data_IF_990830406453
#
_entry.id   IF_990830406453
#
_cell.length_a   1.000
_cell.length_b   1.000
_cell.length_c   1.000
_cell.angle_alpha   90.00
_cell.angle_beta   90.00
_cell.angle_gamma   90.00
#
_symmetry.space_group_name_H-M   'P 1'
#
loop_
_entity.id
_entity.type
_entity.pdbx_description
1 polymer ?
#
# COMPACT_ATOMS: atom_id res chain seq x y z
N UNK A 1 21.70 9.87 -10.30
CA UNK A 1 20.84 10.98 -9.47
C UNK A 1 19.83 10.44 -8.65
N UNK A 2 19.74 10.11 -7.19
CA UNK A 2 18.72 9.90 -6.87
C UNK A 2 17.23 10.92 -7.76
N UNK A 3 16.33 10.27 -8.24
CA UNK A 3 15.12 10.91 -8.17
C UNK A 3 14.56 11.33 -6.33
N UNK A 4 14.35 12.72 -6.12
CA UNK A 4 13.56 12.53 -4.80
C UNK A 4 12.41 12.17 -4.55
N UNK A 5 12.02 11.27 -3.49
CA UNK A 5 10.99 10.55 -3.21
C UNK A 5 9.55 10.52 -4.14
N UNK A 6 9.56 11.44 -5.07
CA UNK A 6 7.91 10.93 -6.10
C UNK A 6 8.51 9.88 -6.71
N UNK A 7 7.12 9.03 -6.58
CA UNK A 7 6.88 8.02 -7.06
C UNK A 7 6.11 7.98 -8.45
N UNK A 8 6.74 7.98 -9.49
CA UNK A 8 5.77 8.10 -10.39
C UNK A 8 4.00 7.50 -10.17
N UNK A 9 3.46 8.11 -10.68
CA UNK A 9 1.43 7.55 -10.85
C UNK A 9 1.01 6.65 -11.38
N UNK A 10 2.05 6.03 -12.43
CA UNK A 10 1.63 4.70 -12.92
C UNK A 10 1.83 4.04 -11.84
N UNK A 11 2.91 3.87 -11.52
CA UNK A 11 3.66 2.65 -10.50
C UNK A 11 2.65 2.49 -9.27
N UNK A 12 2.10 4.18 -8.59
CA UNK A 12 1.46 3.79 -8.00
C UNK A 12 0.15 3.17 -7.95
N UNK A 13 -0.67 3.78 -9.37
CA UNK A 13 -1.87 2.97 -9.70
C UNK A 13 -1.97 1.29 -9.70
N UNK A 14 -0.79 0.64 -10.33
CA UNK A 14 -0.19 -0.60 -10.17
C UNK A 14 0.06 -1.15 -9.20
N UNK A 15 0.73 -0.66 -8.31
CA UNK A 15 0.37 -1.09 -6.96
C UNK A 15 -0.42 -1.22 -6.04
N UNK A 16 -2.37 -0.65 -6.53
CA UNK A 16 -2.90 -0.80 -5.75
C UNK A 16 -3.66 -1.50 -6.78
N UNK A 17 -3.42 -1.67 -8.07
CA UNK A 17 -4.44 -2.71 -8.68
C UNK A 17 -3.38 -4.46 -8.76
N UNK A 18 -2.64 -4.30 -8.02
CA UNK A 18 -2.01 -5.39 -7.58
C UNK A 18 -2.44 -5.94 -5.64
N UNK A 19 -3.17 -5.28 -5.11
CA UNK A 19 -3.83 -5.48 -4.33
C UNK A 19 -4.99 -5.60 -4.60
N UNK A 20 -6.02 -5.12 -5.46
CA UNK A 20 -6.97 -5.64 -6.61
C UNK A 20 -6.94 -6.87 -6.83
N UNK A 21 -6.05 -7.16 -7.17
CA UNK A 21 -5.67 -9.11 -7.55
C UNK A 21 -5.77 -9.89 -6.41
N UNK A 22 -5.23 -9.96 -5.49
CA UNK A 22 -5.15 -10.59 -3.84
C UNK A 22 -6.63 -10.27 -3.16
N UNK A 23 -7.45 -9.34 -3.82
CA UNK A 23 -8.86 -9.24 -3.25
C UNK A 23 -9.74 -10.00 -3.60
N UNK A 24 -10.41 -10.84 -2.87
CA UNK A 24 -11.20 -12.03 -3.12
C UNK A 24 -12.61 -11.69 -3.63
N UNK A 25 -13.35 -10.16 -2.66
CA UNK A 25 -13.98 -10.06 -2.81
C UNK A 25 -14.22 -9.19 -4.42
N UNK A 26 -13.12 -8.58 -5.03
CA UNK A 26 -13.38 -8.25 -6.40
C UNK A 26 -13.65 -9.06 -7.49
N UNK A 27 -14.70 -8.34 -8.37
CA UNK A 27 -15.04 -9.68 -9.57
C UNK A 27 -13.99 -10.15 -9.91
N UNK A 28 -13.50 -11.15 -10.73
CA UNK A 28 -13.30 -12.31 -11.56
C UNK A 28 -12.84 -11.56 -13.00
N UNK A 29 -13.66 -10.72 -13.26
CA UNK A 29 -13.40 -9.99 -14.76
C UNK A 29 -12.62 -8.63 -14.02
N UNK A 30 -12.60 -8.17 -13.39
CA UNK A 30 -12.06 -6.83 -12.43
C UNK A 30 -10.11 -7.54 -12.05
N UNK A 31 -10.47 -8.18 -11.52
CA UNK A 31 -9.31 -9.02 -11.41
C UNK A 31 -8.04 -9.63 -12.61
N UNK A 32 -8.58 -9.92 -13.47
CA UNK A 32 -8.23 -10.20 -14.94
C UNK A 32 -7.37 -8.62 -15.13
N UNK A 33 -8.42 -7.93 -15.51
CA UNK A 33 -8.14 -6.51 -15.92
C UNK A 33 -7.47 -5.77 -15.07
N UNK A 34 -7.36 -5.96 -13.67
CA UNK A 34 -6.13 -5.21 -12.78
C UNK A 34 -5.11 -6.06 -13.10
N UNK A 35 -4.84 -7.02 -13.65
CA UNK A 35 -3.89 -8.02 -13.81
C UNK A 35 -3.15 -7.41 -14.87
N UNK A 36 -3.61 -7.74 -16.09
CA UNK A 36 -2.87 -7.07 -16.91
C UNK A 36 -2.45 -5.45 -17.42
N UNK A 37 -3.62 -4.80 -16.31
CA UNK A 37 -2.84 -2.98 -15.89
C UNK A 37 -1.02 -3.63 -15.13
N UNK A 38 -1.08 -4.15 -14.43
CA UNK A 38 0.00 -4.55 -13.67
C UNK A 38 1.68 -4.97 -14.67
N UNK A 39 0.60 -6.07 -15.43
CA UNK A 39 1.68 -6.20 -16.45
C UNK A 39 2.34 -5.35 -17.35
N UNK A 40 1.55 -4.40 -17.91
CA UNK A 40 1.61 -3.41 -18.48
C UNK A 40 2.48 -2.42 -17.95
N UNK A 41 1.98 -1.98 -16.63
CA UNK A 41 2.60 -0.92 -16.14
C UNK A 41 4.38 -1.79 -15.63
N UNK A 42 4.58 -2.90 -15.37
CA UNK A 42 6.18 -3.56 -15.31
C UNK A 42 6.91 -3.55 -16.59
N UNK A 43 6.20 -3.84 -17.75
CA UNK A 43 6.57 -3.38 -18.87
C UNK A 43 7.56 -1.88 -19.29
N UNK A 44 6.32 -0.72 -18.68
CA UNK A 44 6.56 0.34 -18.65
C UNK A 44 7.63 1.49 -17.62
N UNK A 45 7.17 0.68 -16.47
CA UNK A 45 7.82 1.39 -15.29
C UNK A 45 9.00 0.49 -14.87
N UNK A 46 9.47 -0.93 -14.52
CA UNK A 46 9.52 -1.82 -13.81
C UNK A 46 8.94 -1.91 -12.77
N UNK A 47 9.30 -3.50 -11.96
CA UNK A 47 9.24 -3.61 -10.83
C UNK A 47 9.38 -3.02 -9.87
N UNK A 48 10.63 -2.80 -9.45
CA UNK A 48 10.99 -1.71 -8.51
C UNK A 48 10.54 -0.45 -8.67
N UNK A 49 9.91 0.19 -9.57
CA UNK A 49 9.47 1.74 -9.21
C UNK A 49 8.14 1.58 -8.84
N UNK A 50 7.27 -0.18 -9.08
CA UNK A 50 6.03 -0.59 -8.44
C UNK A 50 6.04 -0.87 -7.12
N UNK A 51 7.45 -1.26 -6.56
CA UNK A 51 7.37 -1.94 -4.95
C UNK A 51 7.70 -0.51 -4.44
N UNK A 52 8.21 0.46 -4.97
CA UNK A 52 8.16 1.85 -4.50
C UNK A 52 6.76 2.83 -4.40
N UNK A 53 5.86 2.37 -5.18
CA UNK A 53 4.55 2.71 -5.36
C UNK A 53 3.85 2.05 -4.10
N UNK A 54 4.18 0.69 -3.95
CA UNK A 54 3.59 0.09 -3.02
C UNK A 54 3.90 0.65 -1.78
N UNK A 55 5.18 1.09 -1.30
CA UNK A 55 5.51 1.48 0.09
C UNK A 55 4.75 3.23 0.17
N UNK A 56 4.89 3.64 -1.30
CA UNK A 56 4.06 5.01 -0.73
C UNK A 56 2.75 5.20 -0.23
N UNK A 57 1.99 3.74 -0.73
CA UNK A 57 0.59 3.88 -0.50
C UNK A 57 0.91 3.06 0.72
N UNK A 58 1.54 2.60 1.46
CA UNK A 58 1.65 2.06 2.80
C UNK A 58 1.87 3.09 4.03
N UNK A 59 2.30 4.12 3.17
CA UNK A 59 2.96 5.48 4.25
C UNK A 59 1.27 6.60 3.89
N UNK A 60 0.79 6.83 3.08
CA UNK A 60 -0.71 7.02 2.93
C UNK A 60 -1.52 6.36 3.42
N UNK A 61 -2.04 5.22 3.32
CA UNK A 61 -2.95 4.35 4.61
C UNK A 61 -2.36 4.77 5.80
N UNK A 62 -1.81 4.17 5.93
CA UNK A 62 -0.96 4.67 7.71
C UNK A 62 -0.86 5.82 8.27
N UNK A 63 -0.90 6.92 7.22
CA UNK A 63 -0.71 8.83 7.42
C UNK A 63 -2.31 8.69 7.79
N UNK A 64 -3.33 8.16 7.01
CA UNK A 64 -4.63 8.38 7.08
C UNK A 64 -5.36 7.68 8.26
N UNK A 65 -4.94 6.87 8.21
CA UNK A 65 -5.84 5.61 9.51
C UNK A 65 -5.22 6.87 11.05
N UNK A 66 -4.31 7.08 10.95
CA UNK A 66 -3.52 7.55 12.15
C UNK A 66 -4.03 9.41 12.48
N UNK A 67 -4.58 9.85 11.31
CA UNK A 67 -4.41 11.22 11.14
C UNK A 67 -6.38 11.84 11.85
N UNK A 68 -6.75 10.70 10.92
CA UNK A 68 -8.36 10.98 11.05
C UNK A 68 -9.00 9.68 10.72
N UNK A 69 -9.21 8.67 12.31
CA UNK A 69 -9.92 7.72 12.07
C UNK A 69 -10.89 7.43 11.05
N UNK A 70 -11.08 7.05 9.96
CA UNK A 70 -12.14 6.91 9.49
C UNK A 70 -13.31 6.00 9.96
N UNK A 71 -14.63 6.98 9.40
CA UNK A 71 -15.23 6.56 10.60
C UNK A 71 -16.07 7.25 12.07
N UNK A 72 -15.08 8.17 12.40
CA UNK A 72 -15.16 9.20 13.23
C UNK A 72 -15.05 8.51 14.78
N UNK A 73 -14.49 7.02 14.49
CA UNK A 73 -13.78 6.72 15.89
C UNK A 73 -12.69 6.94 16.69
N UNK A 74 -12.74 6.23 17.85
CA UNK A 74 -11.02 6.88 18.71
C UNK A 74 -10.18 6.93 17.53
N UNK A 75 -8.97 7.54 17.84
CA UNK A 75 -7.53 7.56 17.01
C UNK A 75 -7.18 6.61 17.38
N UNK A 76 -6.13 5.92 16.49
CA UNK A 76 -5.25 4.57 16.48
C UNK A 76 -4.13 5.14 16.97
N UNK A 77 -3.36 4.51 18.06
CA UNK A 77 -2.09 5.28 18.86
C UNK A 77 -1.36 4.19 17.56
N UNK A 78 -0.67 4.83 16.67
CA UNK A 78 0.92 3.99 16.04
C UNK A 78 1.14 2.87 16.41
N UNK A 79 1.71 3.33 17.26
CA UNK A 79 3.16 2.55 17.60
C UNK A 79 2.16 1.75 19.11
N UNK A 80 1.42 1.67 19.62
CA UNK A 80 0.85 1.16 20.30
C UNK A 80 -0.48 0.00 19.77
N UNK A 81 -0.94 0.62 18.92
CA UNK A 81 -2.15 -0.55 18.52
C UNK A 81 -1.89 -0.94 16.51
N UNK A 82 -1.90 0.03 16.05
CA UNK A 82 -2.06 -0.03 14.34
C UNK A 82 -0.60 -0.71 14.04
N UNK A 83 0.45 -0.60 14.67
CA UNK A 83 1.63 -1.42 14.13
C UNK A 83 1.51 -2.89 14.79
N UNK A 84 1.37 -3.01 16.06
CA UNK A 84 1.53 -4.52 16.37
C UNK A 84 0.20 -5.28 15.71
N UNK A 85 -0.75 -4.43 15.37
CA UNK A 85 -2.30 -5.39 14.56
C UNK A 85 -1.73 -5.99 13.39
N UNK A 86 -1.25 -4.72 12.74
CA UNK A 86 -0.63 -4.98 11.11
C UNK A 86 0.24 -6.57 11.25
N UNK A 87 1.36 -6.42 11.85
CA UNK A 87 2.43 -7.17 12.27
C UNK A 87 2.48 -8.55 12.65
N UNK A 88 1.13 -8.25 13.89
CA UNK A 88 0.72 -9.81 14.56
C UNK A 88 -0.16 -10.64 13.53
N UNK A 89 -0.74 -10.48 11.96
CA UNK A 89 -1.49 -10.95 10.72
C UNK A 89 -0.55 -10.91 9.86
N UNK A 90 0.40 -10.60 9.85
CA UNK A 90 1.55 -11.11 8.74
C UNK A 90 1.76 -12.51 8.62
N UNK A 91 1.89 -13.56 9.99
CA UNK A 91 2.03 -14.38 9.85
C UNK A 91 0.52 -15.26 9.28
N UNK A 92 -0.43 -14.98 8.97
CA UNK A 92 -1.27 -15.81 8.68
C UNK A 92 -1.27 -15.98 6.69
N UNK A 93 -0.28 -15.17 6.22
CA UNK A 93 0.16 -15.20 5.12
C UNK A 93 1.55 -16.40 4.59
N UNK A 94 0.70 -17.06 4.25
CA UNK A 94 2.02 -18.13 4.11
C UNK A 94 3.25 -18.15 3.44
N UNK A 95 3.27 -17.33 2.45
CA UNK A 95 4.47 -16.11 1.77
C UNK A 95 4.87 -15.16 2.19
N UNK A 96 4.63 -14.88 3.31
CA UNK A 96 5.31 -13.63 4.61
C UNK A 96 6.81 -14.34 5.13
N UNK A 97 7.80 -13.91 4.09
CA UNK A 97 9.18 -13.79 5.00
C UNK A 97 8.85 -13.25 6.12
N UNK A 98 9.38 -14.10 6.88
CA UNK A 98 9.85 -13.27 8.88
C UNK A 98 11.11 -12.60 8.62
N UNK A 99 11.98 -12.86 7.60
CA UNK A 99 13.36 -11.66 7.58
C UNK A 99 12.90 -10.37 7.05
N UNK A 100 11.69 -10.48 6.54
CA UNK A 100 11.21 -9.08 5.82
C UNK A 100 10.47 -8.20 6.89
N UNK A 101 9.99 -8.58 7.70
CA UNK A 101 9.02 -8.34 8.60
C UNK A 101 9.72 -6.78 9.10
N UNK A 102 10.75 -7.03 9.53
CA UNK A 102 11.61 -5.31 10.16
C UNK A 102 11.53 -4.45 9.56
N UNK A 103 11.51 -4.95 7.46
CA UNK A 103 11.51 -4.03 6.58
C UNK A 103 10.24 -2.72 6.54
N UNK A 104 9.46 -3.91 6.78
CA UNK A 104 7.75 -3.38 6.77
C UNK A 104 6.85 -2.64 7.91
N UNK A 105 7.30 -3.01 9.20
CA UNK A 105 7.54 -2.62 10.16
C UNK A 105 8.30 -1.24 9.94
N UNK A 106 9.72 -1.27 9.93
CA UNK A 106 10.17 0.47 9.69
C UNK A 106 9.36 1.44 8.68
N UNK A 107 8.97 0.64 7.76
CA UNK A 107 7.78 1.68 6.56
C UNK A 107 6.93 2.07 7.59
N UNK A 108 6.05 1.53 8.14
CA UNK A 108 5.28 1.98 8.45
C UNK A 108 5.18 2.56 9.92
N UNK A 109 6.37 2.75 10.94
CA UNK A 109 6.90 3.67 11.50
C UNK A 109 7.61 4.48 11.31
N UNK A 110 8.09 4.92 9.69
CA UNK A 110 8.42 6.15 9.32
C UNK A 110 7.22 6.37 8.99
N UNK A 111 6.26 6.08 8.48
CA UNK A 111 4.74 7.04 8.38
C UNK A 111 4.03 7.61 9.71
N UNK A 112 4.23 6.67 10.63
CA UNK A 112 3.64 7.09 11.74
C UNK A 112 4.45 8.24 12.47
N UNK A 113 5.67 8.47 12.05
CA UNK A 113 6.60 9.60 12.37
C UNK A 113 6.41 10.61 11.70
N UNK A 114 5.80 11.18 10.09
CA UNK A 114 5.37 11.55 9.28
C UNK A 114 6.78 12.18 8.57
N UNK A 115 7.30 10.45 8.58
CA UNK A 115 8.40 10.80 7.55
C UNK A 115 8.16 10.46 6.09
N UNK A 116 8.73 10.89 4.96
CA UNK A 116 9.02 10.03 3.49
C UNK A 116 9.02 8.91 3.55
N UNK A 117 7.94 7.79 3.45
CA UNK A 117 8.25 6.48 3.25
C UNK A 117 9.30 5.82 2.51
N UNK A 118 9.03 6.55 1.35
CA UNK A 118 9.85 6.14 -0.10
C UNK A 118 11.54 6.29 0.24
N UNK A 119 11.22 8.03 0.37
CA UNK A 119 12.67 8.60 0.44
C UNK A 119 13.41 7.84 1.87
N UNK A 120 12.71 7.03 2.95
CA UNK A 120 13.45 6.47 4.41
C UNK A 120 13.52 4.91 3.27
N UNK A 121 12.90 4.30 2.74
CA UNK A 121 13.12 3.09 2.34
C UNK A 121 14.10 2.90 1.44
N UNK A 122 14.47 3.66 0.30
CA UNK A 122 15.58 4.03 -0.78
C UNK A 122 16.89 3.81 -0.13
N UNK A 123 17.01 4.25 1.32
CA UNK A 123 18.33 4.31 2.14
C UNK A 123 18.78 2.94 2.42
N UNK A 124 18.11 1.83 2.42
CA UNK A 124 18.77 0.66 2.63
C UNK A 124 18.82 0.00 1.30
N UNK A 125 18.98 0.47 -0.40
CA UNK A 125 19.21 0.31 -1.27
C UNK A 125 17.77 -0.43 -2.38
N UNK A 126 18.01 -1.59 -3.21
CA UNK A 126 16.66 -1.66 -3.94
C UNK A 126 15.93 -2.36 -3.09
N UNK A 127 14.06 -2.57 -3.33
CA UNK A 127 13.63 -3.61 -2.83
C UNK A 127 13.67 -4.84 -3.43
N UNK A 128 13.96 -6.48 -2.64
CA UNK A 128 13.48 -7.22 -2.83
C UNK A 128 12.74 -7.65 -3.62
N UNK A 129 12.17 -8.90 -4.42
CA UNK A 129 10.96 -9.67 -4.96
C UNK A 129 10.27 -9.80 -3.14
N UNK A 130 10.51 -10.44 -2.62
CA UNK A 130 10.42 -11.16 -1.32
C UNK A 130 10.16 -9.97 -0.10
N UNK A 131 10.56 -8.68 0.01
CA UNK A 131 10.18 -7.67 0.97
C UNK A 131 9.40 -7.03 0.02
N UNK A 132 8.97 -6.67 -0.94
CA UNK A 132 8.01 -5.96 -2.28
C UNK A 132 6.41 -6.82 -1.94
N UNK A 133 6.72 -8.36 -1.65
CA UNK A 133 5.39 -9.15 -1.33
C UNK A 133 5.10 -8.92 -0.24
N UNK A 134 5.66 -8.93 0.96
CA UNK A 134 5.90 -8.03 2.43
C UNK A 134 4.80 -7.04 2.65
N UNK A 135 5.12 -5.91 1.63
CA UNK A 135 4.81 -4.70 1.33
C UNK A 135 3.47 -4.59 1.13
N UNK A 136 3.18 -5.58 0.02
CA UNK A 136 1.43 -5.89 -0.40
C UNK A 136 0.76 -6.64 0.23
N UNK A 137 1.81 -7.37 1.58
CA UNK A 137 0.99 -7.95 2.09
C UNK A 137 0.05 -6.73 3.17
N UNK A 138 1.06 -5.62 3.71
CA UNK A 138 0.88 -4.73 4.86
C UNK A 138 -0.32 -3.77 3.56
N UNK A 139 -0.04 -3.38 2.83
CA UNK A 139 -0.94 -2.70 1.94
C UNK A 139 -2.27 -3.40 2.21
N UNK A 140 -2.16 -4.25 1.79
CA UNK A 140 -3.54 -5.18 1.75
C UNK A 140 -4.37 -5.42 3.46
N UNK A 141 -3.63 -5.32 4.49
CA UNK A 141 -4.06 -5.43 5.94
C UNK A 141 -4.58 -3.78 6.19
N UNK A 142 -3.76 -3.17 5.17
CA UNK A 142 -4.27 -1.53 6.14
C UNK A 142 -5.71 -1.03 5.13
N UNK A 143 -5.70 -2.02 4.06
CA UNK A 143 -7.11 -1.47 3.13
C UNK A 143 -8.23 -1.91 3.83
N UNK A 144 -7.87 -3.28 4.29
CA UNK A 144 -8.88 -4.27 5.15
C UNK A 144 -9.37 -3.83 6.51
N UNK A 145 -8.28 -3.07 7.38
CA UNK A 145 -8.30 -2.52 8.57
C UNK A 145 -9.57 -1.26 8.12
N UNK A 146 -9.12 -0.30 7.32
CA UNK A 146 -9.62 1.09 6.55
C UNK A 146 -11.26 0.40 6.69
N UNK A 147 -11.49 -0.73 5.99
CA UNK A 147 -13.48 -0.95 5.49
C UNK A 147 -13.39 -1.70 7.08
N UNK A 148 -12.75 -1.84 7.80
CA UNK A 148 -13.24 -2.20 9.02
C UNK A 148 -13.89 -1.34 9.83
N UNK A 149 -12.84 -0.43 10.04
CA UNK A 149 -13.04 1.08 10.65
C UNK A 149 -14.33 1.45 10.31
N UNK A 150 -15.11 1.34 9.48
CA UNK A 150 -15.71 1.92 8.30
C UNK A 150 -17.23 1.40 7.88
N UNK A 151 -17.01 0.17 8.84
CA UNK A 151 -17.61 -1.17 9.28
C UNK A 151 -18.70 -1.32 7.18
N UNK A 152 -18.02 -1.14 6.50
CA UNK A 152 -18.12 -1.06 5.19
C UNK A 152 -17.01 -1.38 4.14
N UNK A 153 -16.71 -2.88 3.61
CA UNK A 153 -16.23 -3.80 2.58
C UNK A 153 -15.98 -2.41 1.27
N UNK A 154 -15.02 -2.81 0.84
CA UNK A 154 -14.49 -1.53 -0.74
C UNK A 154 -14.88 -0.77 -0.55
N UNK A 155 -14.97 0.28 0.67
CA UNK A 155 -15.48 1.87 0.68
C UNK A 155 -13.57 2.30 0.28
N UNK A 156 -12.30 1.65 0.96
CA UNK A 156 -10.83 2.27 0.04
C UNK A 156 -11.08 2.23 -0.83
N UNK A 157 -11.02 0.96 -1.71
CA UNK A 157 -11.29 1.02 -3.49
C UNK A 157 -12.23 1.84 -4.31
N UNK A 158 -13.13 2.15 -3.77
CA UNK A 158 -13.97 3.34 -4.39
C UNK A 158 -13.07 4.86 -4.03
N UNK A 159 -12.52 4.99 -2.93
CA UNK A 159 -12.27 6.18 -2.63
C UNK A 159 -11.19 6.20 -3.40
N UNK A 160 -10.23 4.96 -3.45
CA UNK A 160 -8.78 5.15 -4.00
C UNK A 160 -8.38 5.35 -6.02
N UNK A 161 -10.05 4.40 -6.51
CA UNK A 161 -10.59 4.56 -7.31
C UNK A 161 -10.72 6.16 -8.15
N UNK A 162 -11.84 6.88 -7.04
CA UNK A 162 -12.39 8.55 -7.30
C UNK A 162 -11.36 9.66 -7.36
N UNK A 163 -9.96 8.95 -6.76
CA UNK A 163 -8.58 9.51 -6.30
C UNK A 163 -7.73 9.36 -7.95
N UNK A 164 -7.95 8.23 -8.18
CA UNK A 164 -7.37 8.27 -9.24
C UNK A 164 -7.70 8.98 -10.63
N UNK A 165 -9.28 9.14 -10.78
CA UNK A 165 -10.06 9.70 -12.01
C UNK A 165 -9.75 11.33 -11.83
N UNK A 166 -9.98 11.80 -10.42
CA UNK A 166 -9.59 13.22 -10.22
C UNK A 166 -8.26 13.52 -10.18
N UNK A 167 -7.09 12.81 -10.26
CA UNK A 167 -5.81 13.10 -10.86
C UNK A 167 -5.83 12.79 -12.13
N UNK A 168 -5.97 12.26 -12.52
CA UNK A 168 -6.39 12.08 -14.05
C UNK A 168 -7.17 12.82 -14.84
N UNK A 169 -8.34 13.35 -14.39
CA UNK A 169 -8.98 14.38 -15.04
C UNK A 169 -8.32 15.85 -14.66
N UNK A 170 -7.44 16.24 -13.97
CA UNK A 170 -6.57 17.47 -14.04
C UNK A 170 -5.35 17.53 -15.14
N UNK A 171 -5.26 16.32 -16.10
CA UNK A 171 -4.35 16.34 -16.76
C UNK A 171 -4.90 16.63 -18.41
N UNK A 172 -5.96 17.42 -18.78
CA UNK A 172 -6.65 17.73 -19.83
C UNK A 172 -7.07 18.95 -19.67
#
# INVERSE_FOLDING_TARGET
>A
MSSDGVVVDEAVRAAWDAYRVLEKRTAVKERQEAQQRVEAAVDSVGREEISRGTVFLVGVLTGYLIAEPPGGGKRLDPLGELIPAVIRKLPTFEMADPEQVPMATGVLMAAAMGMDTVAWRDRFGTIEPQEALVHGFVLWLLADLFDSLVERPGTIDQLMRETFKSMGASQD
#
